data_IF_695917140410
#
_entry.id   IF_695917140410
#
_cell.length_a   1.000
_cell.length_b   1.000
_cell.length_c   1.000
_cell.angle_alpha   90.00
_cell.angle_beta   90.00
_cell.angle_gamma   90.00
#
_symmetry.space_group_name_H-M   'P 1'
#
loop_
_entity.id
_entity.type
_entity.pdbx_description
1 polymer ?
#
# COMPACT_ATOMS: atom_id res chain seq x y z
N UNK A 1 27.55 36.74 53.11
CA UNK A 1 27.29 35.65 53.43
C UNK A 1 25.60 35.31 52.31
N UNK A 2 25.75 34.41 51.52
CA UNK A 2 25.00 34.86 50.48
C UNK A 2 23.58 33.70 51.24
N UNK A 3 22.79 35.39 50.81
CA UNK A 3 21.19 34.87 50.59
C UNK A 3 21.02 33.78 49.35
N UNK A 4 20.46 32.85 49.96
CA UNK A 4 19.77 31.50 49.11
C UNK A 4 18.51 31.91 48.73
N UNK A 5 17.91 32.32 47.68
CA UNK A 5 16.63 31.74 46.92
C UNK A 5 16.37 30.49 46.88
N UNK A 6 15.11 30.36 47.19
CA UNK A 6 14.71 28.92 47.70
C UNK A 6 13.33 28.93 46.55
N UNK A 7 13.55 29.09 45.25
CA UNK A 7 12.13 29.41 44.78
C UNK A 7 11.44 27.87 44.36
N UNK A 8 10.81 27.10 45.48
CA UNK A 8 9.97 25.92 44.77
C UNK A 8 9.64 25.95 43.61
N UNK A 9 9.57 25.76 42.65
CA UNK A 9 8.97 25.52 41.52
C UNK A 9 7.86 24.20 41.93
N UNK A 10 6.92 24.69 41.93
CA UNK A 10 5.75 23.58 42.39
C UNK A 10 5.44 23.14 40.58
N UNK A 11 6.67 22.22 40.63
CA UNK A 11 6.44 20.98 39.39
C UNK A 11 4.84 20.20 39.62
N UNK A 12 3.66 21.07 39.06
CA UNK A 12 2.88 20.35 38.50
C UNK A 12 2.66 18.64 38.18
N UNK A 13 2.41 18.24 38.92
CA UNK A 13 2.21 16.97 38.08
C UNK A 13 1.27 16.88 36.69
N UNK A 14 1.89 17.15 35.67
CA UNK A 14 1.14 16.60 34.69
C UNK A 14 0.64 15.38 34.58
N UNK A 15 -0.43 15.13 35.42
CA UNK A 15 -1.12 14.00 35.06
C UNK A 15 -1.66 13.35 33.70
N UNK A 16 -1.00 12.71 33.21
CA UNK A 16 -1.06 11.94 31.85
C UNK A 16 -2.45 11.55 31.50
N UNK A 17 -3.30 12.01 31.66
CA UNK A 17 -4.79 11.50 31.43
C UNK A 17 -4.55 10.58 30.12
N UNK A 18 -4.24 9.42 30.08
CA UNK A 18 -4.74 7.86 29.65
C UNK A 18 -5.79 8.03 29.39
N UNK A 19 -6.62 8.95 29.05
CA UNK A 19 -8.33 8.61 27.99
C UNK A 19 -8.31 7.37 27.99
N UNK A 20 -9.22 6.17 28.30
CA UNK A 20 -9.28 5.02 27.56
C UNK A 20 -9.80 5.36 26.40
N UNK A 21 -9.31 4.69 25.65
CA UNK A 21 -9.86 4.25 24.13
C UNK A 21 -11.31 4.37 24.36
N UNK A 22 -11.97 5.16 23.64
CA UNK A 22 -14.06 4.55 23.68
C UNK A 22 -14.04 3.53 22.72
N UNK A 23 -14.55 2.28 23.42
CA UNK A 23 -14.90 1.41 22.55
C UNK A 23 -15.82 1.88 22.17
N UNK A 24 -15.55 2.27 20.45
CA UNK A 24 -16.78 2.41 19.54
C UNK A 24 -17.38 1.34 19.02
N UNK A 25 -18.35 0.74 19.62
CA UNK A 25 -18.99 0.36 19.16
C UNK A 25 -19.72 0.14 17.79
N UNK A 26 -19.43 -1.08 17.11
CA UNK A 26 -19.41 -1.04 15.46
C UNK A 26 -20.84 -0.12 14.67
N UNK A 27 -20.56 0.56 13.95
CA UNK A 27 -21.77 0.89 13.12
C UNK A 27 -22.84 0.36 13.33
N UNK A 28 -24.02 -0.10 13.94
CA UNK A 28 -25.02 -0.98 13.30
C UNK A 28 -25.67 -0.58 12.25
N UNK A 29 -25.31 -1.49 11.06
CA UNK A 29 -26.25 -1.59 9.53
C UNK A 29 -27.58 -2.07 9.96
N UNK A 30 -29.07 -1.17 10.21
CA UNK A 30 -29.94 -1.65 10.11
C UNK A 30 -30.53 -1.84 9.09
N UNK A 31 -30.76 -3.42 8.73
CA UNK A 31 -31.57 -3.35 7.38
C UNK A 31 -33.36 -3.71 7.76
N UNK A 32 -34.22 -3.26 7.23
CA UNK A 32 -35.67 -3.56 7.29
C UNK A 32 -36.07 -4.54 6.01
N UNK A 33 -36.02 -5.92 6.33
CA UNK A 33 -37.24 -6.65 6.09
C UNK A 33 -38.40 -6.87 6.07
N UNK A 34 -39.16 -6.85 5.41
CA UNK A 34 -40.53 -7.07 5.63
C UNK A 34 -41.18 -6.92 6.89
N UNK A 35 -40.83 -5.46 7.71
CA UNK A 35 -41.31 -5.13 8.28
C UNK A 35 -40.49 -5.27 10.28
N UNK A 36 -39.62 -5.88 10.10
CA UNK A 36 -38.52 -6.43 10.46
C UNK A 36 -37.23 -5.99 11.15
N UNK A 37 -36.97 -5.12 11.86
CA UNK A 37 -35.38 -4.44 11.87
C UNK A 37 -34.02 -5.78 12.16
N UNK A 38 -33.32 -6.16 11.08
CA UNK A 38 -32.23 -7.41 11.55
C UNK A 38 -31.09 -5.76 11.76
N UNK A 39 -30.04 -6.46 12.49
CA UNK A 39 -29.00 -6.04 12.63
C UNK A 39 -28.11 -6.62 11.75
N UNK A 40 -27.40 -5.99 11.47
CA UNK A 40 -26.10 -6.62 10.49
C UNK A 40 -25.13 -5.98 10.84
N UNK A 41 -24.27 -7.44 11.36
CA UNK A 41 -23.05 -6.55 12.00
C UNK A 41 -22.12 -6.92 11.28
N UNK A 42 -21.14 -6.24 10.41
CA UNK A 42 -20.06 -6.79 9.88
C UNK A 42 -18.78 -7.14 10.56
N UNK A 43 -18.58 -8.06 11.21
CA UNK A 43 -17.62 -8.72 11.84
C UNK A 43 -16.25 -8.76 10.98
N UNK A 44 -15.00 -7.89 11.13
CA UNK A 44 -13.84 -8.31 11.12
C UNK A 44 -13.54 -9.36 11.34
N UNK A 45 -12.48 -10.39 10.49
CA UNK A 45 -12.35 -11.45 10.36
C UNK A 45 -11.11 -11.50 11.79
N UNK A 46 -11.16 -12.37 12.78
CA UNK A 46 -10.28 -12.40 13.74
C UNK A 46 -8.91 -13.73 13.08
N UNK A 47 -7.83 -12.87 12.54
CA UNK A 47 -6.72 -13.88 12.19
C UNK A 47 -6.54 -14.67 13.44
N UNK A 48 -6.84 -16.35 14.10
CA UNK A 48 -6.27 -16.55 15.06
C UNK A 48 -4.59 -17.93 14.52
N UNK A 49 -3.83 -17.12 15.06
CA UNK A 49 -2.73 -17.72 14.71
C UNK A 49 -1.83 -18.44 15.77
N UNK A 50 -2.06 -20.03 15.64
CA UNK A 50 -1.40 -21.15 16.27
C UNK A 50 -0.14 -20.48 16.66
N UNK A 51 0.20 -21.03 17.99
CA UNK A 51 1.82 -20.67 18.35
C UNK A 51 2.90 -21.04 17.50
N UNK A 52 2.99 -19.61 16.65
CA UNK A 52 4.30 -19.60 14.90
C UNK A 52 5.21 -20.09 16.13
N UNK A 53 6.10 -21.28 15.15
CA UNK A 53 7.69 -21.23 15.33
C UNK A 53 8.70 -19.88 14.87
N UNK A 54 9.56 -20.02 15.28
CA UNK A 54 10.63 -18.73 15.56
C UNK A 54 10.90 -18.47 14.42
N UNK A 55 10.97 -19.72 13.13
CA UNK A 55 11.39 -19.15 11.84
C UNK A 55 10.25 -18.75 11.31
N UNK A 56 8.87 -19.16 11.26
CA UNK A 56 7.97 -18.19 10.34
C UNK A 56 7.53 -17.17 11.07
N UNK A 57 8.17 -16.27 12.51
CA UNK A 57 7.81 -15.15 13.02
C UNK A 57 8.96 -14.94 12.57
N UNK A 58 9.78 -14.80 12.08
CA UNK A 58 11.00 -14.23 11.34
C UNK A 58 10.78 -13.78 9.84
N UNK A 59 9.61 -15.19 9.27
CA UNK A 59 9.64 -14.58 7.80
C UNK A 59 8.50 -13.43 7.59
N UNK A 60 7.21 -13.48 8.95
CA UNK A 60 6.01 -12.16 9.28
C UNK A 60 6.72 -10.79 9.26
N UNK A 61 8.06 -10.79 10.28
CA UNK A 61 8.89 -9.80 10.42
C UNK A 61 9.35 -9.08 9.06
N UNK A 62 10.15 -10.12 8.69
CA UNK A 62 10.60 -9.65 6.88
C UNK A 62 9.09 -9.43 5.91
N UNK A 63 8.50 -9.84 5.98
CA UNK A 63 7.25 -9.67 4.93
C UNK A 63 6.71 -8.26 5.48
N UNK A 64 6.33 -8.20 6.65
CA UNK A 64 6.35 -6.99 7.03
C UNK A 64 6.65 -5.20 7.01
N UNK A 65 7.65 -5.59 7.31
CA UNK A 65 9.22 -4.49 7.07
C UNK A 65 8.63 -4.16 5.67
N UNK A 66 8.77 -5.57 4.65
CA UNK A 66 8.50 -4.97 2.88
C UNK A 66 6.89 -4.75 2.74
N UNK A 67 6.62 -5.18 3.17
CA UNK A 67 4.86 -4.12 3.23
C UNK A 67 4.86 -2.70 2.97
N UNK A 68 5.37 -2.18 4.34
CA UNK A 68 5.44 -1.10 4.84
C UNK A 68 6.27 -0.12 4.36
N UNK A 69 7.47 -0.58 3.63
CA UNK A 69 8.67 -0.30 2.73
C UNK A 69 8.04 0.24 1.45
N UNK A 70 6.95 -1.16 0.84
CA UNK A 70 6.94 -1.02 -0.46
C UNK A 70 5.30 -0.20 -1.05
N UNK A 71 4.23 -0.63 -0.34
CA UNK A 71 2.96 0.24 -0.01
C UNK A 71 2.79 1.46 -0.81
N UNK A 72 3.42 2.11 -0.27
CA UNK A 72 3.45 4.06 -0.17
C UNK A 72 3.50 3.96 -2.17
N UNK A 73 4.47 3.38 -2.64
CA UNK A 73 4.77 3.23 -4.16
C UNK A 73 3.64 2.73 -5.05
N UNK A 74 2.91 1.56 -3.97
CA UNK A 74 1.90 0.82 -4.83
C UNK A 74 0.62 1.85 -5.07
N UNK A 75 0.46 2.31 -3.83
CA UNK A 75 -0.65 3.40 -3.99
C UNK A 75 -0.52 4.66 -4.60
N UNK A 76 0.76 5.02 -4.88
CA UNK A 76 1.40 6.12 -5.54
C UNK A 76 1.19 5.45 -7.31
N UNK A 77 1.44 4.91 -7.35
CA UNK A 77 1.29 3.92 -8.66
C UNK A 77 0.01 4.03 -9.05
N UNK A 78 -0.79 3.41 -8.30
CA UNK A 78 -2.62 3.45 -8.78
C UNK A 78 -3.14 4.32 -9.14
N UNK A 79 -3.04 5.61 -8.18
CA UNK A 79 -3.60 7.03 -8.28
C UNK A 79 -2.72 7.47 -9.70
N UNK A 80 -1.42 7.56 -9.91
CA UNK A 80 -1.13 7.63 -10.91
C UNK A 80 -1.61 7.18 -12.60
N UNK A 81 -1.72 6.16 -12.29
CA UNK A 81 -2.47 5.33 -13.62
C UNK A 81 -3.79 5.82 -13.43
N UNK A 82 -4.82 5.43 -12.17
CA UNK A 82 -5.91 6.23 -12.41
C UNK A 82 -6.01 7.21 -13.26
N UNK A 83 -5.49 8.80 -12.58
CA UNK A 83 -5.04 9.89 -13.07
C UNK A 83 -5.15 9.99 -14.73
N UNK A 84 -3.93 9.17 -15.26
CA UNK A 84 -3.64 9.11 -16.28
C UNK A 84 -4.48 8.46 -17.53
N UNK A 85 -5.62 7.48 -17.06
CA UNK A 85 -6.38 7.14 -17.75
C UNK A 85 -7.49 8.14 -17.63
N UNK A 86 -7.71 9.22 -16.97
CA UNK A 86 -8.82 10.04 -16.94
C UNK A 86 -8.24 10.81 -17.89
N UNK A 87 -6.80 11.15 -17.71
CA UNK A 87 -6.25 12.20 -19.35
C UNK A 87 -6.60 11.37 -20.06
N UNK A 88 -6.49 10.08 -20.40
CA UNK A 88 -6.43 9.75 -21.36
C UNK A 88 -8.04 9.80 -22.29
N UNK A 89 -9.19 9.55 -21.45
CA UNK A 89 -10.21 9.29 -21.83
C UNK A 89 -10.49 10.96 -22.51
N UNK A 90 -9.54 12.26 -21.89
CA UNK A 90 -10.16 13.40 -22.70
C UNK A 90 -9.13 13.76 -23.56
N UNK A 91 -8.18 12.78 -24.13
CA UNK A 91 -7.68 13.42 -25.34
C UNK A 91 -8.15 12.72 -26.51
N UNK A 92 -8.56 13.40 -27.99
CA UNK A 92 -9.32 12.87 -28.49
C UNK A 92 -8.81 12.15 -29.88
N UNK A 93 -7.54 12.86 -30.06
CA UNK A 93 -6.59 11.97 -31.04
C UNK A 93 -5.39 10.89 -31.02
N UNK A 94 -5.60 9.73 -31.98
CA UNK A 94 -4.12 8.48 -31.57
C UNK A 94 -2.88 9.28 -31.12
N UNK A 95 -2.73 10.72 -31.64
CA UNK A 95 -1.38 11.23 -31.68
C UNK A 95 -0.84 11.78 -30.42
N UNK A 96 -2.34 12.77 -29.86
CA UNK A 96 -2.52 13.30 -28.69
C UNK A 96 -1.99 12.15 -27.75
N UNK A 97 -2.98 11.14 -27.93
CA UNK A 97 -2.99 9.90 -26.73
C UNK A 97 -1.14 9.39 -26.58
N UNK A 98 -1.01 8.95 -27.59
CA UNK A 98 1.03 8.71 -27.87
C UNK A 98 1.85 9.63 -27.38
N UNK A 99 1.51 11.20 -27.14
CA UNK A 99 2.43 12.27 -26.75
C UNK A 99 2.52 11.93 -25.65
N UNK A 100 0.89 11.90 -24.79
CA UNK A 100 0.79 12.17 -23.44
C UNK A 100 1.65 11.14 -22.88
N UNK A 101 1.52 9.57 -23.25
CA UNK A 101 1.36 8.38 -22.95
C UNK A 101 3.43 8.38 -22.43
N UNK A 102 3.81 8.78 -23.55
CA UNK A 102 5.52 9.31 -23.51
C UNK A 102 5.59 10.32 -22.60
N UNK A 103 5.33 11.59 -22.50
CA UNK A 103 5.48 11.88 -21.46
C UNK A 103 5.87 11.61 -19.78
N UNK A 104 4.43 10.81 -19.82
CA UNK A 104 3.98 10.08 -18.66
C UNK A 104 5.08 9.32 -18.12
N UNK A 105 5.36 8.46 -19.33
CA UNK A 105 6.96 7.05 -19.61
C UNK A 105 8.16 7.82 -18.79
N UNK A 106 7.84 9.15 -19.15
CA UNK A 106 9.47 9.55 -18.94
C UNK A 106 9.65 9.75 -17.86
N UNK A 107 8.56 10.87 -17.21
CA UNK A 107 8.47 11.45 -15.72
C UNK A 107 8.73 10.06 -15.08
N UNK A 108 8.02 8.71 -15.32
CA UNK A 108 7.73 8.25 -14.25
C UNK A 108 9.22 7.50 -14.40
N UNK A 109 9.94 7.17 -15.71
CA UNK A 109 11.07 6.49 -15.86
C UNK A 109 12.19 7.44 -14.24
N UNK A 110 12.15 9.28 -14.61
CA UNK A 110 13.16 9.71 -13.66
C UNK A 110 12.69 9.62 -12.85
N UNK A 111 11.45 9.39 -12.02
CA UNK A 111 11.40 9.39 -10.97
C UNK A 111 11.30 8.41 -9.85
N UNK A 112 11.00 6.97 -10.97
CA UNK A 112 10.98 5.63 -10.00
C UNK A 112 12.23 4.80 -10.61
N UNK A 113 12.67 4.99 -11.60
CA UNK A 113 13.61 3.83 -12.10
C UNK A 113 15.20 3.38 -11.03
N UNK A 114 15.31 4.78 -10.10
CA UNK A 114 16.42 4.48 -9.58
C UNK A 114 16.02 3.68 -8.30
N UNK A 115 14.68 3.95 -7.97
CA UNK A 115 14.01 3.68 -6.29
C UNK A 115 13.97 2.02 -6.69
N UNK A 116 13.10 1.96 -7.71
CA UNK A 116 12.91 0.33 -8.28
C UNK A 116 14.12 -0.38 -8.09
N UNK A 117 15.35 0.19 -8.94
CA UNK A 117 16.25 -0.36 -8.87
C UNK A 117 17.24 -0.69 -7.34
N UNK A 118 16.96 0.36 -6.13
CA UNK A 118 17.77 0.11 -5.12
C UNK A 118 16.41 -0.74 -3.83
N UNK A 119 15.49 -1.43 -4.41
CA UNK A 119 14.53 -2.24 -4.22
C UNK A 119 15.43 -3.61 -4.12
N UNK A 120 15.62 -4.22 -3.20
CA UNK A 120 15.65 -5.88 -3.51
C UNK A 120 14.83 -6.57 -4.11
N UNK A 121 14.95 -8.26 -4.74
CA UNK A 121 14.30 -8.67 -5.09
C UNK A 121 12.78 -9.13 -4.81
N UNK A 122 12.90 -9.14 -3.31
CA UNK A 122 12.09 -9.23 -2.55
C UNK A 122 11.08 -8.80 -2.06
N UNK A 123 11.89 -7.00 -1.92
CA UNK A 123 10.35 -6.49 -2.29
C UNK A 123 9.89 -5.77 -3.08
N UNK A 124 10.44 -5.93 -4.33
CA UNK A 124 10.41 -5.75 -5.85
C UNK A 124 8.88 -7.05 -5.72
N UNK A 125 9.29 -7.97 -5.50
CA UNK A 125 8.04 -8.87 -5.87
C UNK A 125 6.65 -8.82 -5.07
N UNK A 126 6.62 -8.09 -3.77
CA UNK A 126 5.82 -7.62 -2.94
C UNK A 126 4.94 -6.57 -3.99
N UNK A 127 6.18 -5.22 -3.92
CA UNK A 127 5.45 -4.09 -4.54
C UNK A 127 4.58 -5.00 -6.04
N UNK A 128 5.20 -5.84 -6.98
CA UNK A 128 4.30 -6.48 -7.89
C UNK A 128 2.95 -6.57 -7.20
N UNK A 129 2.85 -7.84 -6.40
CA UNK A 129 1.20 -7.67 -5.89
C UNK A 129 0.87 -6.75 -5.51
N UNK A 130 1.11 -5.61 -4.34
CA UNK A 130 0.45 -4.76 -3.90
C UNK A 130 -0.05 -3.81 -5.11
N UNK A 131 0.76 -3.83 -6.30
CA UNK A 131 0.24 -3.07 -7.64
C UNK A 131 -1.14 -3.54 -8.19
N UNK A 132 -1.21 -5.16 -7.97
CA UNK A 132 -2.14 -5.78 -8.60
C UNK A 132 -3.45 -5.35 -7.43
N UNK A 133 -2.98 -5.58 -6.32
CA UNK A 133 -4.17 -5.42 -5.55
C UNK A 133 -4.72 -3.85 -5.42
N UNK A 134 -4.03 -2.81 -5.71
CA UNK A 134 -4.50 -1.14 -5.91
C UNK A 134 -5.40 -1.21 -6.87
N UNK A 135 -4.89 -1.88 -7.98
CA UNK A 135 -5.54 -1.52 -9.88
C UNK A 135 -6.16 -2.55 -10.28
N UNK A 136 -5.70 -3.97 -10.13
CA UNK A 136 -6.31 -5.22 -10.75
C UNK A 136 -5.74 -5.20 -12.25
N UNK A 137 -4.55 -5.12 -11.94
CA UNK A 137 -3.30 -4.95 -13.23
C UNK A 137 -2.35 -5.79 -12.96
N UNK A 138 -1.92 -6.81 -13.33
CA UNK A 138 -0.46 -7.01 -13.45
C UNK A 138 0.29 -6.13 -13.70
N UNK A 139 1.57 -5.91 -13.28
CA UNK A 139 2.34 -4.83 -13.98
C UNK A 139 3.07 -5.47 -14.95
N UNK A 140 2.92 -6.35 -15.49
CA UNK A 140 3.34 -6.71 -16.60
C UNK A 140 2.01 -6.53 -17.86
N UNK A 141 0.68 -6.36 -17.59
CA UNK A 141 0.26 -5.36 -18.03
C UNK A 141 0.07 -4.27 -18.33
N UNK A 142 0.03 -3.56 -17.36
CA UNK A 142 -0.02 -2.38 -17.18
C UNK A 142 1.55 -1.53 -17.86
N UNK A 143 2.51 -2.61 -17.88
CA UNK A 143 3.57 -2.47 -18.88
C UNK A 143 3.44 -2.39 -20.21
N UNK A 144 2.51 -3.56 -20.69
CA UNK A 144 2.05 -3.93 -21.85
C UNK A 144 0.98 -2.46 -22.35
N UNK A 145 0.45 -2.34 -21.95
CA UNK A 145 -0.62 -1.09 -22.46
C UNK A 145 -0.06 0.03 -22.79
N UNK A 146 0.69 0.28 -21.81
CA UNK A 146 2.03 1.58 -21.90
C UNK A 146 3.49 1.46 -23.54
N UNK A 147 3.14 0.42 -23.63
CA UNK A 147 4.13 0.38 -24.89
C UNK A 147 4.19 0.92 -26.20
N UNK A 148 3.97 2.30 -25.92
CA UNK A 148 3.61 3.30 -27.03
C UNK A 148 4.68 3.41 -27.91
N UNK A 149 5.91 3.79 -26.60
CA UNK A 149 7.35 4.28 -27.17
C UNK A 149 8.39 3.96 -26.17
N UNK A 150 7.92 3.01 -24.88
CA UNK A 150 8.91 2.91 -23.79
C UNK A 150 10.17 2.51 -24.13
N UNK A 151 11.19 3.16 -23.53
CA UNK A 151 12.81 2.70 -23.92
C UNK A 151 13.08 1.27 -23.61
N UNK A 152 13.16 0.38 -24.32
CA UNK A 152 14.00 -0.68 -24.45
C UNK A 152 14.83 -1.11 -23.16
N UNK A 153 15.28 0.45 -22.72
CA UNK A 153 16.86 -0.04 -21.53
C UNK A 153 16.00 -0.29 -19.86
N UNK A 154 14.29 0.72 -19.96
CA UNK A 154 13.61 -0.08 -18.72
C UNK A 154 13.01 -0.97 -19.00
N UNK A 155 12.52 -1.47 -19.98
CA UNK A 155 12.26 -3.15 -20.49
C UNK A 155 12.98 -3.84 -19.51
N UNK A 156 14.12 -3.75 -20.14
CA UNK A 156 15.27 -4.75 -20.04
C UNK A 156 15.95 -4.61 -18.79
N UNK A 157 16.06 -3.83 -17.85
CA UNK A 157 16.26 -3.68 -16.54
C UNK A 157 15.16 -4.17 -15.44
N UNK A 158 14.05 -3.72 -16.19
CA UNK A 158 12.57 -4.14 -15.06
C UNK A 158 12.66 -6.15 -15.60
N UNK A 159 12.66 -6.42 -16.77
CA UNK A 159 12.20 -7.67 -17.41
C UNK A 159 13.62 -8.39 -16.60
N UNK A 160 14.78 -8.37 -16.62
CA UNK A 160 15.80 -8.77 -16.30
C UNK A 160 15.86 -9.37 -14.29
N UNK A 161 15.89 -7.90 -13.94
CA UNK A 161 15.33 -8.11 -12.47
C UNK A 161 14.23 -9.28 -11.93
N UNK A 162 13.07 -8.59 -12.67
CA UNK A 162 11.92 -8.77 -12.02
C UNK A 162 10.92 -9.65 -13.27
N UNK A 163 11.21 -10.17 -13.91
CA UNK A 163 10.54 -10.78 -15.62
C UNK A 163 9.35 -11.87 -14.75
N UNK A 164 9.90 -12.80 -14.38
CA UNK A 164 8.99 -13.72 -13.57
C UNK A 164 8.06 -13.46 -12.62
N UNK A 165 8.21 -12.13 -11.87
CA UNK A 165 7.43 -11.78 -10.33
C UNK A 165 6.58 -10.83 -11.76
N UNK A 166 7.07 -10.13 -12.72
CA UNK A 166 6.41 -9.21 -13.12
C UNK A 166 4.68 -9.53 -13.84
N UNK A 167 4.29 -10.58 -13.44
CA UNK A 167 2.93 -11.37 -13.44
C UNK A 167 2.41 -11.89 -12.01
N UNK A 168 3.46 -11.64 -11.09
CA UNK A 168 2.26 -12.10 -9.88
C UNK A 168 0.88 -11.15 -9.96
N UNK A 169 0.24 -12.11 -9.35
CA UNK A 169 -1.13 -11.46 -9.01
C UNK A 169 -1.32 -11.83 -7.41
N UNK A 170 -2.01 -10.68 -7.15
CA UNK A 170 -2.64 -10.87 -5.71
C UNK A 170 -3.30 -11.83 -5.39
N UNK A 171 -3.59 -12.33 -4.33
CA UNK A 171 -4.67 -13.79 -4.39
C UNK A 171 -4.50 -13.64 -2.67
N UNK A 172 -6.04 -12.82 -2.42
CA UNK A 172 -6.46 -12.87 -0.54
C UNK A 172 -6.37 -14.11 -0.31
N UNK A 173 -6.19 -15.04 -0.36
CA UNK A 173 -6.18 -16.72 0.08
C UNK A 173 -4.75 -16.78 0.75
N UNK A 174 -3.76 -16.90 -0.49
CA UNK A 174 -2.56 -17.30 -0.20
C UNK A 174 -1.59 -15.72 0.01
N UNK A 175 -1.64 -14.72 -0.18
CA UNK A 175 -1.29 -13.42 0.40
C UNK A 175 -2.21 -12.54 1.39
N UNK A 176 -3.25 -13.45 2.40
CA UNK A 176 -3.75 -13.07 3.60
C UNK A 176 -2.71 -11.98 5.06
N UNK A 177 -1.38 -12.62 4.47
CA UNK A 177 -0.30 -12.02 6.07
C UNK A 177 -0.40 -10.57 5.15
N UNK A 178 -0.52 -9.99 3.81
CA UNK A 178 -0.21 -8.49 3.62
C UNK A 178 -1.66 -8.08 3.72
N UNK A 179 -2.22 -8.52 3.71
CA UNK A 179 -3.71 -7.35 4.13
C UNK A 179 -3.79 -7.63 5.83
N UNK A 180 -3.30 -8.57 6.49
CA UNK A 180 -3.06 -9.08 7.87
C UNK A 180 -2.11 -7.15 8.24
N UNK A 181 -1.10 -7.30 7.53
CA UNK A 181 -0.45 -6.52 7.90
C UNK A 181 -0.76 -5.23 7.66
N UNK A 182 -1.32 -4.51 6.70
CA UNK A 182 -2.08 -3.79 6.25
C UNK A 182 -3.37 -3.08 7.07
N UNK A 183 -4.01 -4.06 7.37
CA UNK A 183 -4.83 -3.65 8.33
C UNK A 183 -4.25 -3.56 10.06
N UNK A 184 -3.22 -3.98 10.20
CA UNK A 184 -3.07 -3.91 11.78
C UNK A 184 -2.02 -2.70 11.67
N UNK A 185 -1.31 -2.27 10.62
CA UNK A 185 -0.56 -1.14 10.93
C UNK A 185 -1.39 0.11 10.32
N UNK A 186 -2.47 0.08 10.22
CA UNK A 186 -3.55 1.34 9.85
C UNK A 186 -3.13 1.74 8.58
N UNK A 187 -2.77 1.26 7.33
CA UNK A 187 -2.24 1.86 5.84
C UNK A 187 -3.25 1.83 5.02
N UNK A 188 -4.56 1.27 5.20
CA UNK A 188 -5.59 1.67 4.54
C UNK A 188 -5.25 3.02 3.32
#
# INVERSE_FOLDING_TARGET
MKHFTWIFFLVSPICSLFGQAKDTLPKHQVMVIDGDTINVINIDPVLISASMDEAKREEYRKLKRRVIKVLPYAKLAASKMQAMEDNLALKKTKKEKKKYIKQCEESMKNLYMEQLKNLSIEEGKVLMKLIHRETGKTTWEIMKNYRGGAETLFWQAFGSVYGHDMKAEYDPVLDYQIEHIIKQENLE
#
